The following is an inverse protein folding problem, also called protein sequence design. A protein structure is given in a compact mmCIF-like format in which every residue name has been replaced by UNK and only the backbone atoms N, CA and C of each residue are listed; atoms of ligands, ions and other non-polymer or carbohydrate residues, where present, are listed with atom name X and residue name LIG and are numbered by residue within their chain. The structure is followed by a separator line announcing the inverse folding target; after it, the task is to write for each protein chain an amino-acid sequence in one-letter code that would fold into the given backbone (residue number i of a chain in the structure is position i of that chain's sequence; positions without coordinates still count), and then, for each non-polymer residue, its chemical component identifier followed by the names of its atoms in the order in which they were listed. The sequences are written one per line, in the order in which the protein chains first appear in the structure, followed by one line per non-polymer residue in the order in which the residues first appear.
data_IF_387447106195
#
_entry.id   IF_387447106195
#
_cell.length_a   1.000
_cell.length_b   1.000
_cell.length_c   1.000
_cell.angle_alpha   90.00
_cell.angle_beta   90.00
_cell.angle_gamma   90.00
#
_symmetry.space_group_name_H-M   'P 1'
#
loop_
_entity.id
_entity.type
_entity.pdbx_description
1 polymer ?
#
# COMPACT_ATOMS: atom_id res chain seq x y z
N UNK A 1 -39.83 1.59 41.06
CA UNK A 1 -38.51 2.23 40.90
C UNK A 1 -37.79 1.50 40.68
N UNK A 2 -38.17 0.34 39.69
CA UNK A 2 -37.20 -0.74 39.49
C UNK A 2 -37.26 -1.15 37.70
N UNK A 3 -37.76 -0.92 37.33
CA UNK A 3 -37.97 -0.55 35.69
C UNK A 3 -37.12 0.18 35.38
N UNK A 4 -36.72 1.62 35.43
CA UNK A 4 -35.84 1.96 34.46
C UNK A 4 -34.90 1.93 34.87
N UNK A 5 -34.03 1.10 35.82
CA UNK A 5 -32.42 1.07 35.96
C UNK A 5 -32.05 -0.60 34.72
N UNK A 6 -33.21 -1.60 34.53
CA UNK A 6 -32.55 -2.36 33.80
C UNK A 6 -32.78 -2.55 32.55
N UNK A 7 -33.07 -1.27 31.63
CA UNK A 7 -33.03 -0.55 30.67
C UNK A 7 -31.52 0.20 29.93
N UNK A 8 -30.99 0.94 30.74
CA UNK A 8 -29.63 1.59 31.15
C UNK A 8 -28.74 0.60 30.74
N UNK A 9 -28.87 -0.40 31.65
CA UNK A 9 -27.54 -1.39 31.62
C UNK A 9 -27.69 -2.04 30.32
N UNK A 10 -28.74 -2.35 29.67
CA UNK A 10 -28.66 -3.25 28.20
C UNK A 10 -28.15 -2.09 27.22
N UNK A 11 -28.76 -1.00 27.23
CA UNK A 11 -28.01 0.14 26.51
C UNK A 11 -26.84 -0.01 26.34
N UNK A 12 -26.04 0.65 27.71
CA UNK A 12 -24.97 0.25 27.80
C UNK A 12 -23.67 -0.86 27.49
N UNK A 13 -24.44 -1.57 27.40
CA UNK A 13 -23.99 -3.34 27.22
C UNK A 13 -23.94 -3.63 25.67
N UNK A 14 -24.66 -2.64 25.02
CA UNK A 14 -25.04 -3.05 23.27
C UNK A 14 -23.95 -1.78 22.65
N UNK A 15 -24.11 -0.49 23.44
CA UNK A 15 -23.12 0.61 22.65
C UNK A 15 -21.57 -0.35 23.18
N UNK A 16 -20.97 -0.99 24.21
CA UNK A 16 -19.93 -1.53 24.72
C UNK A 16 -19.46 -3.32 23.58
N UNK A 17 -20.03 -3.59 23.00
CA UNK A 17 -19.98 -5.02 22.00
C UNK A 17 -20.48 -4.01 20.62
N UNK A 18 -21.16 -3.09 20.42
CA UNK A 18 -20.94 -2.71 19.03
C UNK A 18 -19.45 -1.99 18.59
N UNK A 19 -19.20 -0.99 19.69
CA UNK A 19 -17.32 -0.64 19.72
C UNK A 19 -16.16 -1.36 18.86
N UNK A 20 -16.86 -2.76 20.60
CA UNK A 20 -15.90 -3.87 20.33
C UNK A 20 -15.30 -4.63 18.93
N UNK A 21 -16.65 -4.34 18.25
CA UNK A 21 -16.76 -5.22 16.87
C UNK A 21 -16.15 -4.44 15.85
N UNK A 22 -16.56 -2.80 16.42
CA UNK A 22 -15.75 -1.79 14.99
C UNK A 22 -14.34 -2.14 15.40
N UNK A 23 -13.98 -2.25 16.50
CA UNK A 23 -12.04 -2.12 16.62
C UNK A 23 -11.79 -3.72 16.04
N UNK A 24 -12.37 -4.45 15.78
CA UNK A 24 -12.15 -6.02 15.52
C UNK A 24 -11.26 -6.05 14.39
N UNK A 25 -12.24 -5.42 13.21
CA UNK A 25 -11.92 -5.40 11.85
C UNK A 25 -10.42 -5.06 11.42
N UNK A 26 -10.09 -3.99 12.01
CA UNK A 26 -8.77 -3.50 12.09
C UNK A 26 -7.71 -4.50 12.01
N UNK A 27 -7.19 -4.91 13.22
CA UNK A 27 -6.38 -5.55 13.51
C UNK A 27 -6.16 -7.17 12.69
N UNK A 28 -7.56 -7.69 12.37
CA UNK A 28 -7.33 -8.52 11.18
C UNK A 28 -7.05 -8.17 9.76
N UNK A 29 -7.11 -6.93 9.29
CA UNK A 29 -6.27 -6.44 8.08
C UNK A 29 -4.94 -6.80 8.32
N UNK A 30 -4.12 -5.70 8.80
CA UNK A 30 -3.19 -5.93 9.57
C UNK A 30 -2.02 -7.17 9.85
N UNK A 31 -2.75 -8.22 10.30
CA UNK A 31 -2.21 -9.72 10.58
C UNK A 31 -2.19 -10.29 8.85
N UNK A 32 -2.92 -9.55 7.86
CA UNK A 32 -3.26 -10.54 6.56
C UNK A 32 -1.45 -10.01 5.84
N UNK A 33 -1.54 -8.46 6.08
CA UNK A 33 -0.38 -7.70 5.09
C UNK A 33 0.88 -8.48 5.84
N UNK A 34 0.59 -8.56 7.00
CA UNK A 34 2.21 -8.99 7.93
C UNK A 34 2.34 -10.40 7.60
N UNK A 35 1.28 -11.34 7.81
CA UNK A 35 1.51 -12.78 6.87
C UNK A 35 2.06 -12.55 5.45
N UNK A 36 1.51 -11.53 4.61
CA UNK A 36 1.56 -11.91 3.46
C UNK A 36 3.19 -11.19 3.06
N UNK A 37 3.52 -10.73 3.46
CA UNK A 37 5.03 -9.89 4.09
C UNK A 37 6.12 -11.36 4.71
N UNK A 38 5.63 -12.12 5.64
CA UNK A 38 6.32 -13.45 5.96
C UNK A 38 6.47 -14.11 4.98
N UNK A 39 5.38 -14.33 4.16
CA UNK A 39 5.46 -15.61 3.18
C UNK A 39 6.63 -15.45 2.08
N UNK A 40 6.47 -14.48 1.56
CA UNK A 40 6.95 -13.70 0.57
C UNK A 40 8.27 -13.84 0.90
N UNK A 41 8.91 -13.19 2.90
CA UNK A 41 10.36 -13.76 2.40
C UNK A 41 10.28 -15.25 2.79
N UNK A 42 9.72 -15.86 3.45
CA UNK A 42 10.05 -17.43 3.78
C UNK A 42 10.37 -17.94 2.22
N UNK A 43 9.11 -17.56 1.24
CA UNK A 43 8.92 -18.02 -0.12
C UNK A 43 10.66 -17.28 -0.82
N UNK A 44 11.24 -16.16 -0.69
CA UNK A 44 12.59 -15.83 -1.08
C UNK A 44 13.67 -16.07 -0.80
N UNK A 45 13.94 -16.68 0.71
CA UNK A 45 14.52 -17.25 1.50
C UNK A 45 14.70 -18.93 1.03
N UNK A 46 13.67 -19.68 0.90
CA UNK A 46 13.80 -20.94 0.56
C UNK A 46 14.12 -20.84 -0.87
N UNK A 47 13.56 -20.36 -1.91
CA UNK A 47 14.23 -20.28 -3.10
C UNK A 47 16.07 -19.86 -3.35
N UNK A 48 16.19 -19.39 -2.33
CA UNK A 48 17.53 -19.15 -2.54
C UNK A 48 18.16 -20.12 -2.33
N UNK A 49 18.03 -20.53 -1.11
CA UNK A 49 18.89 -22.04 -0.26
C UNK A 49 19.01 -23.25 -1.36
N UNK A 50 17.58 -23.40 -1.57
CA UNK A 50 18.16 -24.35 -2.70
C UNK A 50 18.92 -24.63 -4.24
N UNK A 51 19.75 -25.03 -4.50
CA UNK A 51 20.60 -24.76 -5.56
C UNK A 51 20.37 -25.24 -6.95
N UNK A 52 18.94 -26.42 -6.94
CA UNK A 52 18.30 -26.74 -8.11
C UNK A 52 17.39 -25.49 -8.44
N UNK A 53 16.95 -24.77 -7.84
CA UNK A 53 15.71 -23.80 -7.82
C UNK A 53 16.10 -22.58 -7.66
N UNK A 54 17.41 -22.36 -7.08
CA UNK A 54 17.84 -20.73 -6.94
C UNK A 54 18.13 -19.81 -8.20
N UNK A 55 17.08 -18.74 -8.03
CA UNK A 55 17.93 -17.83 -9.31
C UNK A 55 19.00 -17.30 -8.91
N UNK A 56 19.46 -17.36 -10.33
CA UNK A 56 21.32 -16.91 -10.94
C UNK A 56 21.48 -15.28 -10.41
N UNK A 57 22.25 -15.72 -9.65
CA UNK A 57 22.56 -14.35 -9.39
C UNK A 57 23.27 -13.07 -10.32
N UNK A 58 23.31 -13.50 -11.80
CA UNK A 58 23.51 -12.51 -12.78
C UNK A 58 21.91 -12.13 -13.00
N UNK A 59 20.98 -13.21 -12.72
CA UNK A 59 19.05 -12.38 -12.78
C UNK A 59 19.34 -11.63 -11.97
N UNK A 60 19.44 -11.65 -10.35
CA UNK A 60 19.16 -10.61 -9.97
C UNK A 60 20.12 -8.99 -9.74
N UNK A 61 21.25 -9.45 -9.83
CA UNK A 61 22.08 -8.32 -10.11
C UNK A 61 22.12 -7.24 -11.44
N UNK A 62 21.19 -6.15 -10.96
CA UNK A 62 20.92 -5.04 -11.80
C UNK A 62 19.16 -5.38 -12.14
N UNK A 63 18.81 -6.23 -11.00
CA UNK A 63 17.40 -5.72 -11.06
C UNK A 63 16.77 -4.70 -10.22
N UNK A 64 15.96 -4.19 -10.93
CA UNK A 64 15.25 -2.67 -10.83
C UNK A 64 14.01 -2.96 -8.98
N UNK A 65 13.61 -4.06 -9.87
CA UNK A 65 12.50 -4.01 -8.87
C UNK A 65 12.26 -6.42 -8.59
N UNK A 66 11.87 -6.50 -7.37
CA UNK A 66 11.74 -7.91 -6.97
C UNK A 66 10.26 -7.63 -6.55
N UNK A 67 9.52 -8.15 -7.45
CA UNK A 67 8.01 -9.18 -6.54
C UNK A 67 8.40 -10.63 -6.45
N UNK A 68 7.55 -10.74 -5.43
CA UNK A 68 7.48 -12.19 -4.38
C UNK A 68 5.42 -12.28 -3.77
N UNK A 69 4.93 -12.99 -4.79
CA UNK A 69 3.99 -13.33 -4.49
C UNK A 69 3.77 -15.05 -3.84
N UNK A 70 3.51 -15.05 -2.52
CA UNK A 70 3.38 -16.57 -2.64
C UNK A 70 1.69 -17.18 -2.63
N UNK A 71 1.92 -18.05 -2.18
CA UNK A 71 0.47 -19.02 -2.09
C UNK A 71 -0.68 -18.31 -4.18
N UNK A 72 0.08 -18.52 -5.04
CA UNK A 72 -0.80 -17.66 -6.07
C UNK A 72 -1.81 -18.83 -6.52
N UNK A 73 -2.93 -18.85 -6.44
CA UNK A 73 -4.21 -19.78 -6.83
C UNK A 73 -4.18 -19.93 -8.00
N UNK A 74 -4.15 -20.95 -8.82
CA UNK A 74 -4.68 -21.12 -10.20
C UNK A 74 -5.71 -22.29 -10.61
N UNK A 75 -6.95 -21.46 -10.68
CA UNK A 75 -8.27 -22.65 -11.00
C UNK A 75 -8.67 -22.98 -11.97
N UNK A 76 -8.53 -23.98 -13.06
CA UNK A 76 -9.15 -23.89 -14.04
C UNK A 76 -10.13 -25.02 -14.50
N UNK A 77 -11.17 -24.58 -15.41
CA UNK A 77 -12.03 -25.56 -16.36
C UNK A 77 -12.64 -24.89 -17.42
N UNK A 78 -11.77 -25.54 -18.18
CA UNK A 78 -11.83 -24.66 -19.87
C UNK A 78 -11.08 -23.63 -19.97
N UNK A 79 -11.71 -22.51 -19.07
CA UNK A 79 -10.87 -21.13 -19.01
C UNK A 79 -10.32 -21.29 -17.22
N UNK A 80 -8.58 -20.76 -17.41
CA UNK A 80 -8.07 -20.49 -16.19
C UNK A 80 -8.19 -19.39 -15.36
N UNK A 81 -8.59 -19.37 -13.96
CA UNK A 81 -8.25 -17.81 -13.76
C UNK A 81 -6.97 -18.34 -12.38
N UNK A 82 -6.14 -16.80 -12.56
CA UNK A 82 -4.93 -17.34 -11.41
C UNK A 82 -5.16 -15.78 -10.64
N UNK A 83 -5.19 -16.34 -9.39
CA UNK A 83 -4.93 -14.56 -8.65
C UNK A 83 -4.30 -15.28 -7.26
N UNK A 84 -3.84 -14.41 -6.74
CA UNK A 84 -2.37 -13.81 -5.82
C UNK A 84 -2.33 -12.89 -5.12
N UNK A 85 -1.97 -12.35 -3.69
CA UNK A 85 -1.53 -11.26 -3.36
C UNK A 85 -0.49 -11.57 -2.50
N UNK A 86 0.93 -10.44 -2.68
CA UNK A 86 2.23 -10.31 -2.71
C UNK A 86 2.93 -8.96 -2.67
N UNK A 87 4.07 -8.76 -2.33
CA UNK A 87 4.73 -7.46 -2.33
C UNK A 87 5.84 -7.43 -3.65
N UNK A 88 6.08 -6.00 -3.67
CA UNK A 88 7.07 -5.46 -4.70
C UNK A 88 7.97 -4.77 -4.06
N UNK A 89 9.28 -4.99 -3.56
CA UNK A 89 10.41 -4.23 -3.73
C UNK A 89 11.01 -3.81 -4.56
N UNK A 90 11.36 -2.53 -4.89
CA UNK A 90 12.07 -1.81 -5.75
C UNK A 90 13.13 -0.65 -5.44
N UNK A 91 14.36 -0.62 -5.96
CA UNK A 91 15.11 -0.32 -6.05
C UNK A 91 15.69 1.00 -6.99
N UNK A 92 15.86 2.17 -6.06
CA UNK A 92 16.65 2.89 -6.69
C UNK A 92 17.93 3.09 -7.91
N UNK A 93 17.98 4.10 -8.58
CA UNK A 93 19.06 3.65 -9.54
C UNK A 93 20.37 4.28 -8.57
N UNK A 94 20.51 4.79 -7.56
CA UNK A 94 21.37 5.26 -6.27
C UNK A 94 21.98 3.74 -5.92
N UNK A 95 21.00 2.25 -5.97
CA UNK A 95 21.29 0.76 -5.65
C UNK A 95 20.85 0.87 -4.00
N UNK A 96 20.25 1.33 -3.12
CA UNK A 96 19.43 1.09 -2.48
C UNK A 96 17.95 0.24 -2.55
N UNK A 97 17.16 -0.40 -1.66
CA UNK A 97 16.26 -1.13 -1.80
C UNK A 97 14.85 -0.32 -1.00
N UNK A 98 13.61 -0.14 -1.71
CA UNK A 98 12.87 0.37 -0.73
C UNK A 98 12.18 -0.59 0.25
N UNK A 99 10.97 0.33 0.83
CA UNK A 99 10.35 -0.80 1.64
C UNK A 99 9.07 -1.49 0.68
N UNK A 100 9.28 -2.60 0.74
CA UNK A 100 7.98 -3.36 -0.01
C UNK A 100 6.37 -2.61 -0.27
N UNK A 101 5.94 -2.51 -1.39
CA UNK A 101 4.52 -2.10 -1.59
C UNK A 101 3.52 -3.23 -2.10
N UNK A 102 2.45 -3.47 -1.44
CA UNK A 102 1.38 -4.52 -1.62
C UNK A 102 1.20 -4.64 -3.21
N UNK A 103 0.86 -5.89 -3.96
CA UNK A 103 0.35 -5.92 -5.12
C UNK A 103 -0.77 -7.35 -5.21
N UNK A 104 -1.41 -7.20 -6.25
CA UNK A 104 -2.21 -8.12 -7.06
C UNK A 104 -1.44 -8.65 -8.55
N UNK A 105 -1.63 -9.82 -8.49
CA UNK A 105 -1.59 -10.61 -9.52
C UNK A 105 -2.76 -11.39 -10.35
N UNK A 106 -3.48 -11.44 -11.13
CA UNK A 106 -5.16 -11.18 -11.41
C UNK A 106 -4.80 -11.81 -12.48
N UNK A 107 -5.08 -13.26 -13.48
CA UNK A 107 -4.57 -13.75 -15.03
C UNK A 107 -5.25 -14.42 -15.03
N UNK A 108 -5.30 -14.70 -16.73
CA UNK A 108 -6.40 -15.35 -17.54
C UNK A 108 -5.51 -16.33 -17.79
N UNK A 109 -5.46 -17.52 -18.07
CA UNK A 109 -5.13 -18.53 -19.51
C UNK A 109 -6.33 -19.40 -19.45
N UNK A 110 -6.43 -19.65 -21.02
CA UNK A 110 -6.87 -20.77 -21.67
C UNK A 110 -5.71 -22.01 -21.47
N UNK A 111 -6.45 -23.52 -20.63
CA UNK A 111 -5.79 -24.40 -20.83
C UNK A 111 -6.94 -25.19 -20.26
N UNK A 112 -6.67 -26.70 -21.12
CA UNK A 112 -7.06 -28.05 -20.42
C UNK A 112 -7.00 -28.68 -19.55
N UNK A 113 -6.28 -27.92 -18.38
CA UNK A 113 -5.67 -28.90 -17.12
C UNK A 113 -7.23 -28.43 -16.06
N UNK A 114 -7.86 -29.62 -15.78
CA UNK A 114 -8.93 -29.81 -14.58
C UNK A 114 -8.04 -29.37 -12.94
N UNK A 115 -8.43 -28.72 -12.74
CA UNK A 115 -7.97 -28.81 -11.01
C UNK A 115 -7.41 -27.47 -10.68
N UNK A 116 -7.77 -26.84 -8.89
CA UNK A 116 -6.64 -26.42 -8.52
C UNK A 116 -5.12 -26.48 -7.76
N UNK A 117 -4.34 -25.57 -8.38
CA UNK A 117 -3.12 -25.50 -7.79
C UNK A 117 -2.39 -24.17 -7.15
N UNK A 118 -1.23 -24.76 -6.32
CA UNK A 118 -1.17 -23.41 -5.29
C UNK A 118 0.91 -23.03 -5.76
N UNK A 119 0.82 -22.10 -6.23
CA UNK A 119 2.09 -21.52 -6.86
C UNK A 119 2.86 -20.23 -6.17
N UNK A 120 3.83 -20.48 -6.22
CA UNK A 120 4.60 -19.06 -5.13
C UNK A 120 5.27 -18.68 -6.17
N UNK A 121 4.95 -17.31 -6.62
CA UNK A 121 5.80 -16.78 -7.75
C UNK A 121 6.67 -15.35 -7.50
N UNK A 122 8.36 -15.72 -8.30
CA UNK A 122 8.95 -14.58 -7.87
C UNK A 122 9.03 -13.83 -9.37
N UNK A 123 8.98 -12.16 -9.54
CA UNK A 123 9.56 -11.74 -10.71
C UNK A 123 10.42 -10.93 -10.37
N UNK A 124 11.27 -11.18 -11.04
CA UNK A 124 12.47 -9.95 -11.21
C UNK A 124 12.54 -8.89 -12.51
N UNK A 125 12.46 -7.60 -12.02
CA UNK A 125 12.40 -6.67 -13.01
C UNK A 125 13.87 -6.07 -13.71
N UNK A 126 14.14 -6.03 -15.22
CA UNK A 126 15.17 -5.57 -15.37
C UNK A 126 15.59 -4.11 -15.74
N UNK A 127 14.16 -3.83 -16.17
CA UNK A 127 13.97 -2.25 -16.91
C UNK A 127 13.46 -1.70 -15.84
N UNK A 128 13.77 -0.55 -16.01
CA UNK A 128 13.32 1.25 -15.28
C UNK A 128 12.32 1.21 -15.76
N UNK A 129 11.57 0.85 -17.15
CA UNK A 129 10.72 1.12 -17.68
C UNK A 129 9.10 -0.40 -17.24
N UNK A 130 9.61 -1.13 -16.91
CA UNK A 130 9.13 -2.54 -16.69
C UNK A 130 8.42 -1.76 -15.46
N UNK A 131 9.16 -1.10 -14.41
CA UNK A 131 9.14 -0.47 -12.83
C UNK A 131 7.97 0.46 -13.14
N UNK A 132 8.45 1.56 -14.15
CA UNK A 132 7.35 2.40 -13.81
C UNK A 132 5.73 2.17 -14.66
N UNK A 133 5.66 1.52 -15.61
CA UNK A 133 4.38 1.26 -15.84
C UNK A 133 3.62 0.28 -14.73
N UNK A 134 4.31 -0.29 -13.57
CA UNK A 134 3.46 -1.40 -12.24
C UNK A 134 3.37 0.00 -11.35
N UNK A 135 4.22 1.34 -11.13
CA UNK A 135 3.90 2.63 -10.52
C UNK A 135 3.13 3.02 -10.63
N UNK A 136 3.08 3.26 -12.26
CA UNK A 136 1.50 3.88 -13.06
C UNK A 136 0.34 3.78 -12.82
N UNK A 137 0.07 2.15 -11.76
CA UNK A 137 -1.22 1.38 -11.65
C UNK A 137 -1.28 0.68 -12.10
N UNK A 138 -1.57 -0.14 -12.78
CA UNK A 138 -1.27 -1.50 -13.56
C UNK A 138 -0.37 -1.92 -15.04
N UNK A 139 -0.71 -3.21 -14.80
CA UNK A 139 1.13 -3.65 -15.53
C UNK A 139 0.28 -4.97 -16.63
N UNK A 140 0.41 -5.24 -17.60
CA UNK A 140 -0.02 -6.51 -17.92
C UNK A 140 1.25 -7.22 -18.26
N UNK A 141 1.26 -8.22 -18.27
CA UNK A 141 2.31 -8.91 -18.96
C UNK A 141 2.26 -9.86 -19.83
N UNK A 142 3.07 -9.77 -20.72
CA UNK A 142 3.24 -10.08 -22.16
C UNK A 142 2.41 -9.36 -23.04
N UNK A 143 1.55 -8.41 -22.89
CA UNK A 143 0.95 -6.97 -23.45
C UNK A 143 1.99 -5.81 -23.44
N UNK A 144 1.75 -5.26 -22.53
CA UNK A 144 2.46 -4.21 -21.71
C UNK A 144 3.82 -4.27 -21.56
N UNK A 145 4.59 -5.61 -21.16
CA UNK A 145 5.91 -5.78 -20.80
C UNK A 145 6.19 -7.06 -21.24
N UNK A 146 7.32 -7.28 -21.81
CA UNK A 146 7.90 -8.72 -22.34
C UNK A 146 7.99 -9.60 -20.82
N UNK A 147 7.30 -10.29 -20.52
CA UNK A 147 7.66 -11.49 -19.46
C UNK A 147 8.41 -12.65 -19.85
N UNK A 148 9.52 -13.27 -19.64
CA UNK A 148 9.72 -14.39 -19.77
C UNK A 148 9.98 -15.78 -18.42
N UNK A 149 9.88 -17.07 -18.76
CA UNK A 149 9.92 -17.61 -17.64
C UNK A 149 11.93 -17.71 -17.59
N UNK A 150 12.39 -17.27 -16.45
CA UNK A 150 13.79 -17.34 -15.96
C UNK A 150 14.70 -18.49 -16.01
N UNK A 151 16.15 -18.43 -16.36
CA UNK A 151 16.99 -19.93 -16.49
C UNK A 151 16.84 -19.80 -14.69
N UNK A 152 17.28 -21.67 -14.63
CA UNK A 152 17.21 -21.75 -12.87
C UNK A 152 18.69 -22.57 -13.49
N UNK A 153 19.56 -22.76 -11.95
CA UNK A 153 20.61 -23.59 -11.55
C UNK A 153 21.39 -24.13 -12.55
N UNK A 154 22.70 -24.34 -12.81
CA UNK A 154 23.30 -25.49 -13.58
C UNK A 154 22.90 -25.30 -15.35
N UNK A 155 21.97 -24.74 -15.23
CA UNK A 155 21.67 -24.27 -16.90
C UNK A 155 21.79 -22.99 -17.24
N UNK A 156 22.03 -21.92 -16.69
CA UNK A 156 22.16 -20.75 -16.74
C UNK A 156 23.38 -20.56 -17.38
N UNK A 157 24.86 -21.42 -17.68
CA UNK A 157 26.00 -21.35 -18.42
C UNK A 157 25.72 -21.93 -19.74
N UNK A 158 24.61 -22.85 -20.01
CA UNK A 158 24.48 -23.39 -21.31
C UNK A 158 23.38 -22.76 -22.23
N UNK A 159 22.60 -21.72 -22.27
CA UNK A 159 21.85 -21.04 -22.78
C UNK A 159 22.25 -19.48 -22.93
N UNK A 160 23.28 -18.98 -22.26
CA UNK A 160 23.59 -17.67 -22.40
C UNK A 160 23.74 -16.74 -23.84
N UNK A 161 24.25 -17.43 -24.83
CA UNK A 161 24.62 -16.81 -26.33
C UNK A 161 22.96 -15.94 -26.89
N UNK A 162 21.73 -16.53 -26.34
CA UNK A 162 20.73 -15.85 -26.98
C UNK A 162 20.51 -14.68 -25.91
N UNK A 163 20.73 -13.25 -25.94
CA UNK A 163 20.28 -12.18 -25.07
C UNK A 163 19.42 -12.20 -23.97
N UNK A 164 19.27 -12.42 -23.30
CA UNK A 164 18.41 -12.13 -22.01
C UNK A 164 17.74 -10.40 -22.46
N UNK A 165 16.74 -10.57 -23.41
CA UNK A 165 16.02 -9.32 -23.68
C UNK A 165 14.61 -9.18 -23.15
N UNK A 166 13.75 -10.02 -22.14
CA UNK A 166 12.93 -9.95 -21.46
C UNK A 166 13.01 -9.15 -20.12
N UNK A 167 12.10 -7.70 -20.35
CA UNK A 167 12.16 -6.91 -19.10
C UNK A 167 11.99 -7.56 -17.59
N UNK A 168 10.68 -8.34 -18.01
CA UNK A 168 10.27 -8.87 -16.54
C UNK A 168 10.78 -10.88 -16.76
N UNK A 169 11.53 -11.18 -15.38
CA UNK A 169 12.00 -12.72 -15.70
C UNK A 169 10.93 -13.48 -14.59
N UNK A 170 10.10 -14.33 -14.78
CA UNK A 170 9.31 -15.23 -13.85
C UNK A 170 9.33 -16.42 -13.85
N UNK A 171 9.52 -16.55 -11.90
CA UNK A 171 10.22 -18.58 -11.53
C UNK A 171 9.11 -18.56 -10.45
N UNK A 172 8.44 -19.65 -10.62
CA UNK A 172 7.28 -20.31 -9.88
C UNK A 172 7.65 -21.29 -9.17
N UNK A 173 7.13 -21.55 -8.27
CA UNK A 173 7.11 -22.79 -7.28
C UNK A 173 6.11 -23.19 -7.19
N UNK A 174 6.26 -25.16 -7.10
CA UNK A 174 4.96 -26.05 -6.43
C UNK A 174 5.72 -27.26 -5.78
N UNK A 175 4.87 -27.05 -4.47
CA UNK A 175 5.21 -28.69 -3.71
C UNK A 175 6.89 -28.82 -3.70
N UNK A 176 7.80 -27.81 -3.41
CA UNK A 176 9.08 -27.94 -3.88
C UNK A 176 10.25 -28.12 -5.43
N UNK A 177 9.62 -28.07 -6.32
CA UNK A 177 10.09 -28.04 -7.38
C UNK A 177 9.97 -26.27 -7.87
N UNK A 178 10.89 -26.03 -8.89
CA UNK A 178 11.05 -24.61 -9.39
C UNK A 178 11.25 -24.63 -10.84
N UNK A 179 10.51 -24.36 -11.63
CA UNK A 179 10.40 -24.50 -13.01
C UNK A 179 9.87 -22.56 -13.47
N UNK A 180 11.23 -21.81 -14.05
CA UNK A 180 10.76 -20.51 -14.79
C UNK A 180 9.32 -20.80 -15.48
N UNK A 181 8.49 -20.14 -15.59
CA UNK A 181 6.93 -20.03 -16.01
C UNK A 181 6.42 -18.75 -16.69
N UNK A 182 5.63 -18.93 -17.83
CA UNK A 182 5.57 -17.64 -18.74
C UNK A 182 3.77 -17.85 -17.86
N UNK A 183 3.74 -16.59 -17.67
CA UNK A 183 3.01 -15.58 -16.77
C UNK A 183 1.97 -14.80 -17.82
N UNK A 184 1.72 -15.37 -18.91
CA UNK A 184 1.84 -14.12 -19.94
C UNK A 184 -0.27 -13.87 -19.53
N UNK A 185 -0.92 -13.03 -19.96
CA UNK A 185 -1.82 -12.71 -19.71
C UNK A 185 -2.48 -12.28 -18.38
N UNK A 186 -1.53 -11.87 -17.54
CA UNK A 186 -1.49 -11.54 -15.77
C UNK A 186 -1.63 -10.30 -15.87
N UNK A 187 -2.39 -9.34 -15.37
CA UNK A 187 -2.04 -7.94 -14.72
C UNK A 187 -1.62 -8.05 -13.36
N UNK A 188 -0.76 -7.10 -12.74
CA UNK A 188 -0.04 -6.69 -11.99
C UNK A 188 -0.54 -5.64 -11.39
N UNK A 189 -1.37 -5.48 -10.03
CA UNK A 189 -1.94 -3.79 -9.59
C UNK A 189 -0.88 -3.77 -8.61
N UNK A 190 -0.67 -2.47 -8.21
CA UNK A 190 -0.61 -2.06 -6.49
C UNK A 190 -2.07 -2.02 -5.84
N UNK A 191 -1.88 -2.58 -5.11
CA UNK A 191 -2.69 -2.61 -3.61
C UNK A 191 -2.34 -1.21 -2.83
N UNK A 192 -2.97 -0.02 -2.88
CA UNK A 192 -2.56 0.76 -2.38
C UNK A 192 -3.68 0.93 -0.78
N UNK A 193 -4.92 0.03 -0.22
CA UNK A 193 -5.44 -0.13 0.73
C UNK A 193 -4.75 -1.07 1.45
N UNK A 194 -4.24 -2.09 0.88
CA UNK A 194 -2.97 -3.06 2.23
C UNK A 194 -1.82 -2.31 1.82
N UNK A 195 -1.26 -1.46 1.11
CA UNK A 195 0.12 -0.79 1.64
C UNK A 195 -0.80 0.26 2.65
N UNK A 196 -1.22 1.22 2.60
CA UNK A 196 -1.72 2.30 3.39
C UNK A 196 -2.35 1.72 4.89
N UNK A 197 -2.95 -0.14 4.99
CA UNK A 197 -3.03 -0.13 5.95
C UNK A 197 -1.66 -0.94 6.69
N UNK A 198 -0.92 -1.24 5.86
CA UNK A 198 0.39 -2.50 6.48
C UNK A 198 1.05 -0.33 7.34
N UNK A 199 0.95 0.34 6.50
CA UNK A 199 2.27 1.32 6.86
C UNK A 199 1.27 2.45 7.02
N UNK A 200 1.59 2.64 8.50
CA UNK A 200 0.36 3.67 9.53
C UNK A 200 2.14 4.93 9.77
N UNK A 201 1.59 5.84 9.83
CA UNK A 201 1.89 6.76 10.06
C UNK A 201 1.45 7.45 11.66
N UNK A 202 2.75 7.42 12.91
CA UNK A 202 1.96 8.04 14.30
C UNK A 202 1.08 9.05 14.00
N UNK A 203 0.87 9.76 13.09
CA UNK A 203 -0.29 10.72 13.05
C UNK A 203 -0.07 11.65 11.85
N UNK A 204 -1.12 12.76 11.61
CA UNK A 204 -0.52 13.53 10.12
C UNK A 204 0.74 13.91 9.88
N UNK A 205 1.64 13.91 9.20
CA UNK A 205 2.92 14.81 8.88
C UNK A 205 3.90 14.09 9.39
N UNK A 206 3.46 12.84 10.17
CA UNK A 206 4.87 11.85 11.13
C UNK A 206 4.96 11.18 9.81
N UNK A 207 5.98 10.60 9.52
CA UNK A 207 7.11 10.10 9.55
C UNK A 207 6.43 8.31 9.38
N UNK A 208 6.14 7.35 7.93
CA UNK A 208 5.87 6.34 7.99
C UNK A 208 7.18 5.51 8.92
N UNK A 209 5.81 4.69 10.09
CA UNK A 209 6.98 3.52 10.53
C UNK A 209 6.65 2.07 9.57
N UNK A 210 8.05 2.67 9.11
CA UNK A 210 8.30 0.46 8.55
C UNK A 210 8.55 -0.26 9.63
N UNK A 211 7.68 -1.81 9.17
CA UNK A 211 7.13 -2.96 10.33
C UNK A 211 8.79 -3.39 10.06
N UNK A 212 9.14 -3.97 11.10
CA UNK A 212 10.23 -5.01 11.26
C UNK A 212 10.70 -6.17 10.32
N UNK A 213 9.22 -6.44 9.94
CA UNK A 213 8.73 -7.72 8.78
C UNK A 213 9.38 -7.22 6.77
N UNK A 214 8.94 -6.07 7.02
CA UNK A 214 9.21 -5.17 5.59
C UNK A 214 10.53 -5.29 5.49
N UNK A 215 11.62 -4.47 7.14
CA UNK A 215 13.09 -4.50 7.06
C UNK A 215 13.70 -5.46 6.53
N UNK A 216 13.32 -6.65 7.33
CA UNK A 216 13.87 -8.00 7.02
C UNK A 216 13.79 -8.47 5.51
N UNK A 217 12.31 -8.55 5.15
CA UNK A 217 12.24 -8.55 3.57
C UNK A 217 13.40 -7.68 2.73
N UNK A 218 13.15 -6.70 2.87
CA UNK A 218 14.04 -5.72 2.19
C UNK A 218 15.97 -5.67 2.06
N UNK A 219 15.95 -6.45 3.19
CA UNK A 219 17.47 -6.84 3.76
C UNK A 219 17.89 -8.39 3.20
N UNK A 220 16.69 -9.16 3.01
CA UNK A 220 16.71 -10.05 2.17
C UNK A 220 17.41 -9.98 0.74
N UNK A 221 16.63 -9.54 0.10
CA UNK A 221 16.61 -8.54 -1.03
C UNK A 221 17.45 -8.33 -1.53
N UNK A 222 18.22 -7.37 -0.48
CA UNK A 222 19.76 -6.55 -0.85
C UNK A 222 20.44 -7.67 -0.57
N UNK A 223 20.68 -8.08 -0.08
CA UNK A 223 21.75 -9.65 0.48
C UNK A 223 21.84 -10.28 -0.91
N UNK A 224 20.57 -10.68 -1.25
CA UNK A 224 20.86 -12.11 -2.44
C UNK A 224 21.31 -11.34 -3.79
N UNK A 225 20.76 -10.06 -3.94
CA UNK A 225 21.04 -8.84 -5.02
C UNK A 225 22.53 -8.70 -5.22
N UNK A 226 23.42 -8.89 -3.77
CA UNK A 226 24.62 -8.65 -3.79
C UNK A 226 25.22 -6.84 -3.44
N UNK A 227 23.84 -6.26 -2.91
CA UNK A 227 24.19 -4.80 -2.18
C UNK A 227 24.52 -5.14 -0.49
N UNK A 228 25.33 -5.77 -0.02
CA UNK A 228 26.06 -5.50 1.08
C UNK A 228 26.27 -4.01 1.12
N UNK A 229 25.38 -3.38 1.72
CA UNK A 229 25.77 -1.88 2.62
C UNK A 229 25.12 -2.64 3.87
N UNK A 230 25.76 -2.77 5.33
CA UNK A 230 24.82 -3.49 6.51
C UNK A 230 24.39 -2.12 7.12
N UNK A 231 23.21 -2.42 7.82
CA UNK A 231 22.67 -1.86 8.67
C UNK A 231 23.18 -2.02 10.34
N UNK A 232 22.73 -0.49 10.71
CA UNK A 232 23.68 -0.34 12.09
C UNK A 232 24.93 -0.14 12.24
N UNK A 233 25.36 1.29 12.60
CA UNK A 233 26.40 1.41 13.78
C UNK A 233 25.78 1.65 15.74
N UNK A 234 26.16 1.34 16.40
CA UNK A 234 25.74 1.71 17.50
C UNK A 234 26.50 2.88 17.97
N UNK A 235 26.16 3.42 18.88
CA UNK A 235 27.16 4.76 19.46
C UNK A 235 28.47 4.17 19.69
N UNK A 236 29.32 5.53 19.64
CA UNK A 236 31.10 5.26 20.33
C UNK A 236 31.80 4.89 19.72
N UNK A 237 32.93 5.50 18.59
CA UNK A 237 34.29 5.43 18.60
C UNK A 237 34.16 6.90 17.77
N UNK A 238 35.73 7.93 18.17
CA UNK A 238 35.94 8.84 17.24
C UNK A 238 37.10 8.53 16.89
N UNK A 239 37.64 8.58 15.55
CA UNK A 239 38.87 9.09 15.44
C UNK A 239 38.59 10.50 14.59
N UNK A 240 39.38 11.56 15.52
CA UNK A 240 39.67 12.92 14.42
C UNK A 240 40.99 12.78 13.53
N UNK A 241 39.92 13.68 11.91
CA UNK A 241 41.42 14.33 11.47
C UNK A 241 40.52 14.97 10.12
N UNK A 242 40.60 15.87 10.01
CA UNK A 242 40.07 16.79 8.76
C UNK A 242 40.90 16.49 7.15
N UNK A 243 39.93 16.27 6.62
CA UNK A 243 40.44 16.56 5.18
C UNK A 243 40.00 17.42 4.22
N UNK A 244 40.62 18.79 3.75
CA UNK A 244 39.73 19.41 3.42
C UNK A 244 39.27 19.34 1.44
N UNK A 245 37.99 19.43 1.07
CA UNK A 245 38.06 19.50 0.22
C UNK A 245 36.91 19.17 -0.88
N UNK A 246 36.25 18.43 0.24
CA UNK A 246 35.01 17.42 -0.76
C UNK A 246 33.70 18.21 -0.27
N UNK A 247 32.83 18.43 -1.39
CA UNK A 247 31.16 18.83 -1.28
C UNK A 247 30.64 17.65 -0.48
N UNK A 248 30.01 18.13 0.41
CA UNK A 248 28.98 17.32 0.76
C UNK A 248 27.98 16.97 0.20
N UNK A 249 27.98 16.05 -1.17
CA UNK A 249 26.66 15.18 -1.60
C UNK A 249 26.24 14.36 -0.52
N UNK A 250 24.69 14.96 0.23
CA UNK A 250 24.15 14.17 1.29
C UNK A 250 24.19 13.03 0.75
N UNK A 251 24.18 11.33 0.98
CA UNK A 251 23.75 10.41 0.83
C UNK A 251 21.90 10.68 0.48
N UNK A 252 21.30 10.03 -0.61
CA UNK A 252 19.67 9.90 0.01
C UNK A 252 19.81 8.85 0.98
N UNK A 253 19.36 9.36 1.93
CA UNK A 253 18.33 8.08 2.65
C UNK A 253 17.63 7.01 2.36
N UNK A 254 17.90 5.76 2.39
CA UNK A 254 16.62 4.95 1.74
C UNK A 254 15.44 5.48 2.64
N UNK A 255 14.68 6.47 2.16
CA UNK A 255 13.33 6.93 2.79
C UNK A 255 11.85 6.18 2.72
N UNK A 256 11.30 6.49 3.00
CA UNK A 256 9.55 6.58 3.57
C UNK A 256 9.11 6.98 2.25
N UNK A 257 9.83 8.05 1.56
CA UNK A 257 9.00 8.93 0.62
C UNK A 257 8.48 7.82 -1.33
N UNK A 258 8.86 6.64 -1.18
CA UNK A 258 8.48 5.93 -1.71
C UNK A 258 6.78 4.76 -1.21
N UNK A 259 7.15 4.82 0.07
CA UNK A 259 5.91 3.93 0.64
C UNK A 259 4.83 4.97 0.65
N UNK A 260 5.57 6.49 0.95
CA UNK A 260 4.47 7.35 0.71
C UNK A 260 3.51 7.83 -0.21
N UNK A 261 4.12 7.36 -1.09
CA UNK A 261 2.95 7.50 -2.77
C UNK A 261 1.85 6.63 -2.71
N UNK A 262 2.05 5.95 -1.92
CA UNK A 262 1.22 4.26 -2.11
C UNK A 262 0.48 3.94 -0.52
N UNK A 263 0.74 4.74 0.14
CA UNK A 263 0.34 4.89 1.89
C UNK A 263 -1.57 5.51 1.62
N UNK A 264 -1.90 4.37 1.71
CA UNK A 264 -3.61 5.31 2.25
C UNK A 264 -3.16 6.51 2.80
N UNK A 265 -3.12 7.82 3.03
CA UNK A 265 -3.65 8.68 3.58
C UNK A 265 -4.65 8.95 4.26
N UNK A 266 -4.70 9.48 5.55
CA UNK A 266 -6.03 9.97 6.24
C UNK A 266 -7.06 10.46 5.36
N UNK A 267 -6.75 11.62 4.70
CA UNK A 267 -7.36 12.19 3.44
C UNK A 267 -8.14 11.30 2.62
N UNK A 268 -7.76 10.17 2.07
CA UNK A 268 -7.92 8.48 1.85
C UNK A 268 -9.36 8.29 2.25
N UNK A 269 -9.33 7.66 3.66
CA UNK A 269 -9.80 7.03 4.35
C UNK A 269 -11.10 8.48 4.23
N UNK A 270 -10.81 9.11 4.49
CA UNK A 270 -12.32 10.33 4.86
C UNK A 270 -12.60 10.13 3.44
N UNK A 271 -11.98 10.13 2.46
CA UNK A 271 -12.36 10.52 1.15
C UNK A 271 -13.32 9.41 0.92
N UNK A 272 -13.13 7.87 0.90
CA UNK A 272 -13.69 6.82 1.41
C UNK A 272 -14.93 7.00 1.59
N UNK A 273 -15.45 7.47 3.13
CA UNK A 273 -16.28 7.41 3.94
C UNK A 273 -17.14 8.68 3.66
N UNK A 274 -16.64 9.63 3.03
CA UNK A 274 -17.82 10.76 2.31
C UNK A 274 -18.47 10.17 0.94
N UNK A 275 -17.44 9.46 0.64
CA UNK A 275 -18.27 9.04 -0.83
C UNK A 275 -19.66 7.88 -0.35
N UNK A 276 -19.48 7.72 0.32
CA UNK A 276 -19.98 6.03 0.98
C UNK A 276 -21.55 6.90 1.80
N UNK A 277 -21.72 7.65 2.45
CA UNK A 277 -22.43 8.65 3.18
C UNK A 277 -22.88 9.89 2.67
N UNK A 278 -22.43 10.60 1.73
CA UNK A 278 -23.18 11.66 1.28
C UNK A 278 -24.32 11.34 0.26
N UNK A 279 -24.88 10.10 -0.01
CA UNK A 279 -25.74 9.67 -1.16
C UNK A 279 -27.05 9.69 0.32
N UNK A 280 -26.91 8.90 1.19
CA UNK A 280 -27.80 8.92 2.19
C UNK A 280 -28.40 10.10 2.88
N UNK A 281 -27.32 11.03 2.98
CA UNK A 281 -27.42 12.71 2.96
C UNK A 281 -28.92 13.55 1.41
N UNK A 282 -28.18 12.96 0.09
CA UNK A 282 -29.09 13.50 -0.93
C UNK A 282 -30.28 12.58 -1.18
N UNK A 283 -30.79 11.61 -0.75
CA UNK A 283 -31.83 11.06 -1.30
C UNK A 283 -32.55 11.50 -0.20
N UNK A 284 -32.00 12.30 1.14
CA UNK A 284 -32.95 13.27 1.67
C UNK A 284 -33.55 14.97 1.41
N UNK A 285 -33.10 15.21 0.42
CA UNK A 285 -33.32 16.56 -0.58
C UNK A 285 -33.96 16.89 -1.96
N UNK A 286 -34.24 17.73 -1.98
CA UNK A 286 -34.75 17.83 -3.50
C UNK A 286 -33.48 17.85 -4.53
N UNK A 287 -33.68 18.04 -5.78
CA UNK A 287 -32.31 17.99 -6.48
C UNK A 287 -31.73 19.45 -6.54
N UNK A 288 -32.59 20.68 -6.39
CA UNK A 288 -31.87 22.05 -6.10
C UNK A 288 -30.63 21.51 -5.02
N UNK A 289 -31.12 21.23 -3.61
CA UNK A 289 -30.63 20.80 -2.87
C UNK A 289 -29.19 19.76 -3.05
N UNK A 290 -29.82 19.11 -3.55
CA UNK A 290 -28.83 17.98 -4.07
C UNK A 290 -27.24 18.79 -5.06
N UNK A 291 -28.03 19.41 -5.95
CA UNK A 291 -26.76 20.31 -6.51
C UNK A 291 -25.97 21.35 -5.45
N UNK A 292 -26.74 22.31 -4.54
CA UNK A 292 -26.21 23.29 -3.55
C UNK A 292 -25.01 22.50 -3.10
N UNK A 293 -25.51 21.33 -2.15
CA UNK A 293 -24.53 20.46 -1.38
C UNK A 293 -23.65 19.24 -2.20
N UNK A 294 -23.84 19.25 -3.31
CA UNK A 294 -22.94 18.28 -4.09
C UNK A 294 -21.31 18.61 -3.61
N UNK A 295 -21.06 17.68 -3.80
CA UNK A 295 -19.46 16.87 -3.28
C UNK A 295 -18.46 17.42 -4.85
N UNK A 296 -17.34 17.70 -4.52
CA UNK A 296 -16.25 18.31 -6.02
C UNK A 296 -16.16 17.13 -6.60
N UNK A 297 -16.52 17.33 -7.73
CA UNK A 297 -16.11 15.89 -8.97
C UNK A 297 -15.13 15.47 -8.58
N UNK A 298 -13.96 16.23 -8.23
CA UNK A 298 -12.63 15.51 -8.18
C UNK A 298 -12.34 14.49 -6.98
N UNK A 299 -13.39 14.38 -6.18
CA UNK A 299 -13.49 13.66 -5.12
C UNK A 299 -14.45 12.31 -5.16
N UNK A 300 -14.38 12.26 -6.74
CA UNK A 300 -15.00 10.66 -7.59
C UNK A 300 -13.76 10.58 -8.64
N UNK A 301 -12.98 11.62 -8.65
CA UNK A 301 -11.92 10.73 -9.87
C UNK A 301 -10.79 10.27 -9.06
N UNK A 302 -10.04 8.82 -9.30
CA UNK A 302 -9.66 8.27 -8.74
C UNK A 302 -7.93 8.38 -8.50
N UNK A 303 -7.83 9.54 -9.39
CA UNK A 303 -6.06 10.55 -10.06
C UNK A 303 -6.25 11.82 -9.34
N UNK A 304 -7.42 12.05 -8.90
CA UNK A 304 -7.51 13.75 -8.16
C UNK A 304 -6.99 13.80 -7.26
N UNK A 305 -5.40 15.26 -7.05
CA UNK A 305 -5.43 15.86 -6.02
C UNK A 305 -6.23 16.60 -5.28
N UNK A 306 -6.96 16.34 -4.48
CA UNK A 306 -8.45 17.42 -3.89
C UNK A 306 -7.49 18.35 -3.08
N UNK A 307 -7.08 19.67 -3.38
CA UNK A 307 -6.53 20.71 -2.86
C UNK A 307 -6.93 21.48 -2.02
N UNK A 308 -6.73 21.81 -0.29
CA UNK A 308 -7.67 22.31 0.08
C UNK A 308 -8.57 23.57 -0.42
N UNK A 309 -8.11 24.41 -1.25
CA UNK A 309 -8.66 25.55 -2.40
C UNK A 309 -9.92 24.75 -2.67
N UNK A 310 -9.81 23.98 -3.82
CA UNK A 310 -10.65 23.28 -4.18
C UNK A 310 -12.14 23.15 -2.96
N UNK A 311 -11.58 22.64 -1.98
CA UNK A 311 -12.75 21.67 -1.17
C UNK A 311 -13.44 22.99 -0.54
N UNK A 312 -13.05 24.53 -0.13
CA UNK A 312 -12.86 25.70 0.83
C UNK A 312 -14.74 26.37 0.05
N UNK A 313 -15.13 25.97 -1.36
CA UNK A 313 -16.13 26.96 -1.94
C UNK A 313 -17.11 25.19 -1.23
N UNK A 314 -17.14 24.17 -1.04
CA UNK A 314 -18.21 22.85 -0.69
C UNK A 314 -18.30 23.32 1.00
N UNK A 315 -17.35 23.48 1.77
CA UNK A 315 -16.97 23.43 2.58
C UNK A 315 -17.98 24.73 3.44
N UNK A 316 -17.61 26.15 2.32
CA UNK A 316 -18.43 27.04 2.96
C UNK A 316 -20.01 27.28 2.26
N UNK A 317 -20.22 26.34 1.82
CA UNK A 317 -21.74 25.55 1.48
C UNK A 317 -22.38 24.93 2.66
N UNK A 318 -21.76 23.93 3.36
CA UNK A 318 -22.41 23.61 4.16
C UNK A 318 -22.35 24.47 5.56
N UNK A 319 -21.34 25.23 5.53
CA UNK A 319 -20.99 26.48 6.97
C UNK A 319 -22.14 27.54 6.92
N UNK A 320 -23.41 27.74 5.68
CA UNK A 320 -24.19 28.49 5.57
C UNK A 320 -25.35 28.13 5.94
N UNK A 321 -25.22 26.20 5.15
CA UNK A 321 -26.47 25.64 5.74
C UNK A 321 -26.66 25.49 7.54
N UNK A 322 -25.21 25.33 8.34
CA UNK A 322 -24.93 24.93 9.39
C UNK A 322 -25.30 26.05 10.62
N UNK A 323 -25.22 27.27 10.06
CA UNK A 323 -25.37 28.57 10.59
C UNK A 323 -26.42 29.54 10.27
N UNK A 324 -27.09 29.41 9.74
CA UNK A 324 -28.56 30.28 9.18
C UNK A 324 -29.41 29.50 9.75
N UNK A 325 -30.11 29.85 10.79
CA UNK A 325 -31.11 29.36 11.38
C UNK A 325 -32.63 28.84 10.51
N UNK A 326 -32.84 29.47 9.40
CA UNK A 326 -33.83 29.30 8.85
C UNK A 326 -33.71 27.54 8.41
N UNK A 327 -31.91 26.92 8.07
CA UNK A 327 -31.73 25.70 7.61
C UNK A 327 -32.15 24.92 9.06
N UNK A 328 -32.29 25.10 10.07
CA UNK A 328 -32.04 24.39 11.48
C UNK A 328 -32.40 22.70 11.18
N UNK A 329 -33.26 22.55 10.45
CA UNK A 329 -34.08 21.35 10.41
C UNK A 329 -32.90 20.85 9.80
N UNK A 330 -32.70 20.58 8.75
CA UNK A 330 -31.90 20.13 7.86
C UNK A 330 -30.24 20.07 8.49
N UNK A 331 -29.71 20.94 9.03
CA UNK A 331 -28.31 21.51 9.92
C UNK A 331 -28.45 20.32 11.28
N UNK A 332 -29.55 19.74 11.65
CA UNK A 332 -29.82 18.93 12.97
C UNK A 332 -29.73 17.42 12.28
N UNK A 333 -30.00 17.20 11.14
CA UNK A 333 -30.18 15.73 11.10
C UNK A 333 -28.51 15.11 10.98
N UNK A 334 -28.71 13.93 11.22
CA UNK A 334 -27.48 13.60 11.49
C UNK A 334 -26.32 12.91 10.11
N UNK A 335 -27.48 12.70 9.28
CA UNK A 335 -27.09 13.07 8.08
C UNK A 335 -26.06 14.07 7.50
N UNK A 336 -26.63 15.12 7.56
CA UNK A 336 -25.84 16.28 7.34
C UNK A 336 -24.98 16.52 8.40
N UNK A 337 -25.20 16.41 9.55
CA UNK A 337 -23.98 16.31 10.78
C UNK A 337 -22.65 15.50 10.22
N UNK A 338 -23.01 14.57 9.70
CA UNK A 338 -21.87 13.30 9.60
C UNK A 338 -21.12 13.56 8.53
N UNK A 339 -22.04 14.25 6.82
CA UNK A 339 -21.43 14.67 6.21
C UNK A 339 -20.50 16.24 6.21
N UNK A 340 -21.11 16.64 7.19
CA UNK A 340 -20.25 18.27 6.99
C UNK A 340 -19.10 17.58 8.27
N UNK A 341 -18.76 17.45 9.76
CA UNK A 341 -17.70 17.24 10.17
C UNK A 341 -16.98 16.09 9.39
N UNK A 342 -16.82 15.64 8.36
CA UNK A 342 -16.07 14.59 7.82
C UNK A 342 -15.35 15.71 6.42
N UNK A 343 -16.50 16.35 5.89
CA UNK A 343 -15.91 17.77 5.61
C UNK A 343 -14.74 18.47 5.76
N UNK A 344 -15.29 18.93 7.04
CA UNK A 344 -13.97 19.56 7.94
C UNK A 344 -12.90 18.84 8.40
N UNK A 345 -13.09 17.60 8.53
CA UNK A 345 -12.07 16.62 8.85
C UNK A 345 -10.86 16.50 8.05
N UNK A 346 -11.71 16.38 6.38
CA UNK A 346 -10.89 16.15 5.21
C UNK A 346 -10.12 17.44 5.13
N UNK A 347 -10.83 18.28 5.13
CA UNK A 347 -10.36 19.81 4.85
C UNK A 347 -9.01 20.18 5.58
N UNK A 348 -9.50 19.77 6.97
CA UNK A 348 -8.20 20.10 8.26
C UNK A 348 -6.80 18.98 7.79
N UNK A 349 -7.12 17.84 7.15
CA UNK A 349 -6.04 16.70 7.01
C UNK A 349 -5.68 17.03 5.67
N UNK A 350 -6.02 18.28 4.86
CA UNK A 350 -5.44 18.68 3.81
C UNK A 350 -4.21 19.51 3.77
N UNK A 351 -4.76 20.52 5.26
CA UNK A 351 -3.52 21.94 5.19
C UNK A 351 -2.03 21.26 5.99
N UNK A 352 -1.50 21.50 5.84
CA UNK A 352 0.07 21.71 5.92
C UNK A 352 0.26 22.41 7.13
N UNK A 353 1.02 22.06 8.51
CA UNK A 353 0.88 21.96 9.69
C UNK A 353 0.50 23.90 10.19
N UNK A 354 -0.06 24.16 10.40
CA UNK A 354 0.12 25.34 11.43
C UNK A 354 0.41 25.23 12.46
N UNK A 355 1.74 26.20 12.75
CA UNK A 355 2.84 25.84 13.97
C UNK A 355 1.94 25.76 15.45
N UNK A 356 2.51 24.56 16.11
CA UNK A 356 2.20 24.24 17.59
C UNK A 356 1.71 25.45 17.97
N UNK A 357 0.73 25.40 18.46
CA UNK A 357 -0.37 26.07 19.71
C UNK A 357 0.92 26.24 20.68
N UNK A 358 1.02 27.41 21.04
CA UNK A 358 1.98 27.96 21.82
C UNK A 358 0.78 28.09 23.40
N UNK A 359 0.71 27.58 24.16
CA UNK A 359 -0.31 27.94 25.03
C UNK A 359 0.55 28.82 26.11
N UNK A 360 -0.23 29.64 26.46
CA UNK A 360 0.82 30.82 27.87
C UNK A 360 0.94 29.91 29.07
N UNK A 361 1.59 30.09 29.60
CA UNK A 361 1.80 28.76 31.30
C UNK A 361 0.71 28.94 31.75
N UNK A 362 0.64 27.41 32.09
CA UNK A 362 -0.67 26.84 33.37
C UNK A 362 -0.89 28.25 34.55
N UNK A 363 -2.21 28.16 34.89
CA UNK A 363 -2.23 29.66 35.85
C UNK A 363 -1.96 28.44 37.01
N UNK A 364 -1.16 29.28 37.82
CA UNK A 364 -0.54 28.61 39.51
C UNK A 364 -1.27 27.92 40.45
N UNK A 365 -1.31 27.32 40.47
CA UNK A 365 -2.17 26.03 41.43
C UNK A 365 -2.21 27.09 42.81
N UNK A 366 -3.75 27.51 43.48
CA UNK A 366 -3.26 28.73 44.60
C UNK A 366 -3.50 27.34 45.79
#
# INVERSE_FOLDING_TARGET
MSTRFSIGVRYVTAVLVSVCLFTSSRAHAQMREEQTVQQAQAVLNETMANAATRIPASMLNGAHAVAVIPGVIKGSFVVGARHGRGVLCVRDAAGPWHAPVFITLTGGNVGWQIGVNSSDIVLVFKTAQSVQGILDGKLTLGADVAAAAGPLGGQASAGTDGRLQAEIYSYARTRGLFAGVAIDGSVIKIDQLATGAYYRSAGPGQPVIVPPTAQQLTQSIAAVTGTNTPPVAPAGAIPTGPVPGQPAAGQPAAGPGFVDQFATHESDVLRDELTKIAPELFDLVDPQWQAFLALPKEMFAASAHVTPEDLAPTLARYQTVATNPQYRALAQRPEFQSVYGLLQHYHRSLQPDDPKVQLPPPPAMH
#
